data_IF_153444983471
#
_entry.id   IF_153444983471
#
_cell.length_a   1.000
_cell.length_b   1.000
_cell.length_c   1.000
_cell.angle_alpha   90.00
_cell.angle_beta   90.00
_cell.angle_gamma   90.00
#
_symmetry.space_group_name_H-M   'P 1'
#
loop_
_entity.id
_entity.type
_entity.pdbx_description
1 polymer ?
#
# COMPACT_ATOMS: atom_id res chain seq x y z
N UNK A 1 12.64 -5.09 5.22
CA UNK A 1 12.31 -5.01 4.00
C UNK A 1 12.05 -4.13 3.40
N UNK A 2 11.84 -3.13 2.21
CA UNK A 2 11.32 -2.20 1.57
C UNK A 2 9.79 -3.66 0.68
N UNK A 3 8.95 -2.89 1.13
CA UNK A 3 7.56 -3.58 0.16
C UNK A 3 7.62 -3.24 -1.65
N UNK A 4 8.18 -3.36 -1.87
CA UNK A 4 8.18 -3.27 -3.55
C UNK A 4 6.70 -4.02 -4.19
N UNK A 5 6.45 -2.63 -5.34
CA UNK A 5 5.33 -3.22 -6.12
C UNK A 5 5.69 -2.20 -7.63
N UNK A 6 4.68 -3.17 -8.62
CA UNK A 6 4.80 -2.17 -9.73
C UNK A 6 4.47 -1.14 -10.62
N UNK A 7 3.08 -1.30 -9.38
CA UNK A 7 1.89 -0.26 -9.63
C UNK A 7 1.95 1.08 -8.97
N UNK A 8 2.91 1.10 -7.24
CA UNK A 8 2.80 2.10 -6.65
C UNK A 8 2.14 2.13 -5.48
N UNK A 9 1.01 1.03 -5.32
CA UNK A 9 -0.49 0.58 -4.34
C UNK A 9 0.59 0.41 -2.84
N UNK A 10 2.32 -0.50 -3.05
CA UNK A 10 2.38 -0.78 -2.06
C UNK A 10 3.71 0.40 -1.15
N UNK A 11 3.96 0.97 -1.94
CA UNK A 11 4.37 2.92 -1.65
C UNK A 11 3.55 3.57 -0.89
N UNK A 12 2.45 3.00 -0.91
CA UNK A 12 1.76 4.27 0.00
C UNK A 12 1.19 3.21 1.18
N UNK A 13 1.34 1.95 1.24
CA UNK A 13 0.76 1.07 2.14
C UNK A 13 1.20 1.18 3.48
N UNK A 14 -0.20 1.66 4.73
CA UNK A 14 -0.21 1.86 6.08
C UNK A 14 -0.11 0.49 7.20
N UNK A 15 0.41 -0.75 6.26
CA UNK A 15 1.05 -1.34 6.80
C UNK A 15 1.83 -1.61 8.15
N UNK A 16 2.13 -1.93 8.87
CA UNK A 16 3.36 -1.80 9.45
C UNK A 16 3.91 -0.52 9.69
N UNK A 17 2.92 0.67 9.58
CA UNK A 17 3.48 2.23 9.67
C UNK A 17 2.89 2.68 11.32
N UNK A 18 4.61 3.17 11.58
CA UNK A 18 4.39 3.67 13.44
C UNK A 18 3.12 4.21 13.39
N UNK A 19 2.71 5.39 13.19
CA UNK A 19 1.61 6.17 13.57
C UNK A 19 -0.14 4.95 13.29
N UNK A 20 -0.02 3.80 12.48
CA UNK A 20 -0.80 3.13 12.16
C UNK A 20 -0.88 2.18 13.56
N UNK A 21 0.31 1.74 13.57
CA UNK A 21 0.69 0.93 15.12
C UNK A 21 0.33 1.33 16.08
N UNK A 22 0.72 2.54 16.68
CA UNK A 22 0.51 3.44 18.18
C UNK A 22 -0.91 3.17 17.96
N UNK A 23 -1.51 3.93 17.14
CA UNK A 23 -3.23 3.96 16.97
C UNK A 23 -3.48 2.27 17.41
N UNK A 24 -3.31 1.68 16.71
CA UNK A 24 -4.08 0.12 17.21
C UNK A 24 -3.46 -0.53 18.08
N UNK A 25 -2.26 0.10 18.70
CA UNK A 25 -1.85 -0.04 20.28
C UNK A 25 -2.72 0.78 21.19
N UNK A 26 -3.36 1.96 20.76
CA UNK A 26 -3.73 2.65 21.49
C UNK A 26 -5.55 2.17 21.76
N UNK A 27 -5.49 1.66 20.88
CA UNK A 27 -7.27 0.95 20.29
C UNK A 27 -7.24 -0.33 21.72
N UNK A 28 -6.20 -1.30 21.57
CA UNK A 28 -5.65 -2.44 22.25
C UNK A 28 -6.37 -2.26 23.59
N UNK A 29 -5.64 -1.37 23.90
CA UNK A 29 -5.60 -1.19 25.39
C UNK A 29 -6.79 -0.40 25.82
N UNK A 30 -7.48 0.49 25.27
CA UNK A 30 -8.70 0.37 25.27
C UNK A 30 -10.08 -0.78 25.26
N UNK A 31 -9.09 -1.23 24.72
CA UNK A 31 -10.21 -2.92 24.32
C UNK A 31 -10.12 -3.56 25.75
N UNK A 32 -8.99 -3.93 26.23
CA UNK A 32 -8.48 -4.66 27.16
C UNK A 32 -9.06 -4.10 28.94
N UNK A 33 -8.93 -2.87 28.96
CA UNK A 33 -9.42 -2.35 29.97
C UNK A 33 -11.30 -2.31 29.64
N UNK A 34 -11.94 -1.86 28.74
CA UNK A 34 -13.01 -2.36 27.98
C UNK A 34 -13.67 -3.93 28.55
N UNK A 35 -13.40 -4.00 29.77
CA UNK A 35 -14.30 -5.93 30.23
C UNK A 35 -15.82 -6.03 29.24
N UNK A 36 -15.44 -6.15 28.03
CA UNK A 36 -16.54 -6.57 27.05
C UNK A 36 -16.94 -7.94 27.26
N UNK A 37 -16.60 -8.77 27.54
CA UNK A 37 -16.54 -10.24 28.35
C UNK A 37 -17.29 -10.19 29.07
N UNK A 38 -17.37 -9.14 30.18
CA UNK A 38 -18.07 -9.52 31.03
C UNK A 38 -19.38 -8.64 31.01
N UNK A 39 -19.55 -7.92 29.83
CA UNK A 39 -20.80 -6.93 29.06
C UNK A 39 -21.43 -7.25 27.94
N UNK A 40 -20.71 -8.61 27.60
CA UNK A 40 -21.39 -8.58 25.79
C UNK A 40 -22.58 -9.10 25.82
N UNK A 41 -22.96 -9.70 26.95
CA UNK A 41 -24.88 -9.62 26.94
C UNK A 41 -25.56 -9.10 26.66
N UNK A 42 -24.89 -7.88 27.11
CA UNK A 42 -25.42 -5.89 27.05
C UNK A 42 -25.70 -5.55 26.09
N UNK A 43 -24.64 -5.90 25.08
CA UNK A 43 -25.13 -5.66 23.29
C UNK A 43 -25.96 -6.48 22.89
N UNK A 44 -26.28 -5.94 21.14
CA UNK A 44 -27.90 -6.66 20.89
C UNK A 44 -26.64 -8.00 19.77
N UNK A 45 -27.15 -8.95 20.44
CA UNK A 45 -26.90 -10.15 19.61
C UNK A 45 -27.21 -10.33 18.48
N UNK A 46 -28.28 -9.24 17.83
CA UNK A 46 -28.29 -9.41 16.46
C UNK A 46 -27.79 -8.92 15.38
N UNK A 47 -26.46 -8.29 15.73
CA UNK A 47 -25.89 -7.17 14.75
C UNK A 47 -24.53 -7.92 14.15
N UNK A 48 -24.64 -9.22 14.65
CA UNK A 48 -23.24 -10.42 13.74
C UNK A 48 -21.74 -9.66 14.16
N UNK A 49 -21.79 -8.99 15.26
CA UNK A 49 -20.52 -8.56 15.35
C UNK A 49 -19.72 -9.67 16.87
N UNK A 50 -18.67 -9.74 16.42
CA UNK A 50 -18.03 -11.27 17.32
C UNK A 50 -16.74 -9.78 18.44
N UNK A 51 -16.85 -9.81 19.19
CA UNK A 51 -15.90 -8.83 20.18
C UNK A 51 -14.55 -9.62 20.54
N UNK A 52 -15.04 -11.62 20.87
CA UNK A 52 -13.39 -11.87 20.68
C UNK A 52 -12.65 -12.04 19.01
N UNK A 53 -13.11 -12.44 17.84
CA UNK A 53 -12.67 -12.38 16.77
C UNK A 53 -12.42 -10.78 16.66
N UNK A 54 -13.05 -9.55 16.82
CA UNK A 54 -12.30 -8.35 16.47
C UNK A 54 -11.30 -8.10 17.72
N UNK A 55 -10.93 -8.54 18.53
CA UNK A 55 -9.58 -8.47 19.57
C UNK A 55 -8.61 -9.56 18.88
N UNK A 56 -8.74 -10.64 18.58
CA UNK A 56 -7.94 -11.13 17.50
C UNK A 56 -7.28 -10.58 16.52
N UNK A 57 -8.46 -9.76 15.41
CA UNK A 57 -7.94 -9.09 14.63
C UNK A 57 -7.48 -7.46 14.73
N UNK A 58 -7.26 -7.33 16.07
CA UNK A 58 -6.63 -6.13 16.24
C UNK A 58 -5.13 -6.80 16.97
N UNK A 59 -4.86 -7.79 17.39
CA UNK A 59 -3.87 -8.95 18.32
C UNK A 59 -2.94 -8.78 16.23
N UNK A 60 -3.61 -9.39 15.50
CA UNK A 60 -2.70 -9.71 14.32
C UNK A 60 -2.12 -8.75 13.43
N UNK A 61 -3.03 -7.18 13.22
CA UNK A 61 -2.13 -5.89 12.37
C UNK A 61 -0.79 -6.18 13.56
N UNK A 62 -1.04 -6.34 15.14
CA UNK A 62 0.39 -5.93 15.69
C UNK A 62 1.38 -6.55 15.28
N UNK A 63 1.20 -7.96 15.20
CA UNK A 63 2.19 -8.90 14.36
C UNK A 63 2.31 -9.28 13.45
N UNK A 64 1.78 -9.08 12.54
CA UNK A 64 1.79 -9.21 11.20
C UNK A 64 2.03 -7.53 10.10
N UNK A 65 2.74 -7.03 10.88
CA UNK A 65 3.16 -5.50 10.22
C UNK A 65 4.05 -5.55 8.64
N UNK A 66 4.87 -6.63 8.26
CA UNK A 66 5.54 -7.04 7.68
C UNK A 66 4.89 -7.22 6.23
N UNK A 67 5.17 -6.97 5.11
CA UNK A 67 4.84 -7.59 3.87
C UNK A 67 5.77 -7.45 2.61
N UNK A 68 6.52 -8.45 2.18
CA UNK A 68 7.67 -7.95 1.13
C UNK A 68 6.44 -7.85 -0.04
N UNK A 69 5.64 -7.11 -0.37
CA UNK A 69 5.35 -6.71 -1.27
C UNK A 69 5.22 -7.51 -2.62
N UNK A 70 4.72 -7.11 -4.01
CA UNK A 70 3.93 -7.92 -4.88
C UNK A 70 5.61 -8.26 -5.85
N UNK A 71 6.51 -7.66 -5.57
CA UNK A 71 7.51 -8.10 -6.21
C UNK A 71 8.59 -9.15 -5.01
N UNK A 72 8.10 -9.08 -4.24
CA UNK A 72 8.17 -10.77 -3.55
C UNK A 72 7.51 -11.49 -3.40
N UNK A 73 6.22 -11.96 -4.13
CA UNK A 73 5.67 -12.87 -4.43
C UNK A 73 4.58 -12.40 -3.71
N UNK A 74 3.99 -11.43 -3.48
CA UNK A 74 2.68 -11.53 -2.89
C UNK A 74 1.77 -10.65 -3.89
N UNK A 75 0.19 -10.49 -3.78
CA UNK A 75 -0.83 -10.12 -4.24
C UNK A 75 -1.66 -11.19 -5.44
N UNK A 76 -2.43 -10.68 -6.50
CA UNK A 76 -3.29 -11.20 -7.01
C UNK A 76 -2.27 -12.33 -7.97
N UNK A 77 -2.85 -13.64 -7.34
CA UNK A 77 -1.89 -14.21 -8.90
C UNK A 77 -1.60 -14.07 -10.60
N UNK A 78 -2.89 -13.85 -11.12
CA UNK A 78 -3.05 -12.93 -12.40
C UNK A 78 -2.99 -11.73 -12.03
N UNK A 79 -1.87 -10.87 -11.86
CA UNK A 79 -2.09 -9.62 -12.07
C UNK A 79 -1.27 -8.74 -13.13
N UNK A 80 -2.11 -8.51 -14.23
CA UNK A 80 -2.43 -7.87 -15.76
C UNK A 80 -1.25 -6.54 -15.79
N UNK A 81 -1.15 -6.22 -14.27
CA UNK A 81 0.37 -4.82 -14.88
C UNK A 81 1.51 -5.36 -14.50
N UNK A 82 1.83 -6.73 -13.37
CA UNK A 82 2.52 -7.35 -13.21
C UNK A 82 3.23 -8.04 -14.50
N UNK A 83 2.34 -8.96 -14.91
CA UNK A 83 2.94 -9.43 -16.36
C UNK A 83 3.36 -8.52 -17.06
N UNK A 84 2.63 -7.17 -17.56
CA UNK A 84 3.16 -6.50 -18.36
C UNK A 84 4.28 -5.75 -18.13
N UNK A 85 4.29 -5.16 -16.71
CA UNK A 85 5.70 -4.97 -16.66
C UNK A 85 6.81 -5.66 -16.49
N UNK A 86 6.71 -7.25 -16.28
CA UNK A 86 7.97 -7.84 -16.75
C UNK A 86 8.35 -8.28 -17.88
N UNK A 87 7.26 -8.46 -18.83
CA UNK A 87 7.37 -8.28 -20.49
C UNK A 87 7.85 -7.36 -20.72
N UNK A 88 8.00 -6.26 -20.17
CA UNK A 88 8.45 -4.91 -20.93
C UNK A 88 9.73 -4.87 -20.05
N UNK A 89 10.17 -5.01 -19.48
CA UNK A 89 11.30 -5.07 -18.44
C UNK A 89 11.03 -3.75 -17.29
N UNK A 90 9.88 -3.13 -17.15
CA UNK A 90 9.70 -2.08 -16.33
C UNK A 90 10.16 -2.60 -14.58
N UNK A 91 10.52 -1.70 -14.61
CA UNK A 91 10.87 -1.95 -12.36
C UNK A 91 9.88 -1.04 -12.09
N UNK A 92 9.40 -0.15 -12.55
CA UNK A 92 8.28 0.74 -11.92
C UNK A 92 7.07 1.56 -13.15
N UNK A 93 5.63 1.02 -12.94
CA UNK A 93 4.91 1.79 -14.01
C UNK A 93 5.17 3.21 -14.22
N UNK A 94 5.92 3.90 -12.86
CA UNK A 94 5.94 5.10 -13.11
C UNK A 94 6.83 5.29 -14.44
N UNK A 95 8.05 4.38 -14.66
CA UNK A 95 8.93 4.73 -15.88
C UNK A 95 7.69 4.24 -16.75
N UNK A 96 6.99 4.27 -17.21
CA UNK A 96 6.06 3.59 -18.36
C UNK A 96 5.59 4.85 -19.24
N UNK A 97 5.85 5.24 -20.89
CA UNK A 97 5.70 6.30 -21.07
C UNK A 97 4.44 6.06 -21.72
N UNK A 98 4.01 4.93 -21.82
CA UNK A 98 2.24 4.66 -21.88
C UNK A 98 1.15 4.74 -20.96
N UNK A 99 1.56 5.12 -19.62
CA UNK A 99 0.89 5.16 -18.18
C UNK A 99 -0.13 6.27 -18.76
N UNK A 100 -1.10 6.72 -19.55
CA UNK A 100 -1.99 7.33 -19.87
C UNK A 100 -2.75 6.55 -19.63
N UNK A 101 -2.86 6.01 -20.77
CA UNK A 101 -3.51 5.20 -22.19
C UNK A 101 -4.05 3.70 -21.17
N UNK A 102 -2.80 3.64 -20.31
CA UNK A 102 -2.83 1.89 -19.91
C UNK A 102 -4.32 1.43 -19.00
N UNK A 103 -4.91 0.75 -19.66
CA UNK A 103 -6.50 0.34 -19.29
C UNK A 103 -5.79 -0.99 -18.33
N UNK A 104 -4.70 -2.12 -18.34
CA UNK A 104 -4.36 -2.35 -17.34
C UNK A 104 -4.41 -2.14 -15.98
N UNK A 105 -4.46 -0.95 -15.15
CA UNK A 105 -5.41 -0.37 -14.31
C UNK A 105 -6.61 -0.64 -13.78
N UNK A 106 -7.91 -0.62 -14.63
CA UNK A 106 -9.37 -0.55 -14.65
C UNK A 106 -9.08 -1.56 -13.36
N UNK A 107 -8.72 -2.26 -13.65
CA UNK A 107 -9.79 -3.46 -11.97
C UNK A 107 -9.05 -2.58 -10.68
N UNK A 108 -8.12 -1.82 -10.71
CA UNK A 108 -7.53 -1.21 -9.36
C UNK A 108 -8.22 0.24 -9.25
N UNK A 109 -8.66 1.34 -9.85
CA UNK A 109 -9.34 2.15 -10.03
C UNK A 109 -10.64 2.32 -9.23
N UNK A 110 -11.49 1.23 -9.42
CA UNK A 110 -12.40 0.84 -8.29
C UNK A 110 -12.12 1.16 -6.92
N UNK A 111 -11.13 0.63 -6.67
CA UNK A 111 -10.67 0.92 -4.96
C UNK A 111 -9.04 1.80 -5.10
N UNK A 112 -8.87 2.23 -5.70
CA UNK A 112 -7.89 3.18 -5.78
C UNK A 112 -7.58 4.20 -6.66
N UNK A 113 -8.96 4.64 -7.00
CA UNK A 113 -8.84 5.44 -7.87
C UNK A 113 -7.81 6.55 -8.21
N UNK A 114 -6.93 6.91 -7.16
CA UNK A 114 -5.51 7.82 -7.06
C UNK A 114 -4.54 7.36 -7.73
N UNK A 115 -4.52 5.85 -8.00
CA UNK A 115 -2.93 5.28 -8.09
C UNK A 115 -2.64 5.99 -9.23
N UNK A 116 -2.98 5.66 -10.83
CA UNK A 116 -2.63 6.34 -12.23
C UNK A 116 -1.87 7.65 -11.67
N UNK A 117 -2.65 8.76 -10.83
CA UNK A 117 -2.31 9.86 -10.40
C UNK A 117 -1.32 10.42 -9.62
N UNK A 118 -1.21 9.41 -9.09
CA UNK A 118 0.47 9.14 -7.82
C UNK A 118 1.22 8.58 -8.90
N UNK A 119 0.97 7.90 -9.77
CA UNK A 119 2.37 7.31 -10.20
C UNK A 119 2.75 8.41 -11.47
N UNK A 120 1.70 8.73 -12.00
CA UNK A 120 1.77 10.22 -12.71
C UNK A 120 2.86 11.57 -12.15
N UNK A 121 2.53 11.69 -10.98
CA UNK A 121 2.97 12.57 -10.14
C UNK A 121 4.57 12.16 -9.60
N UNK A 122 4.41 10.69 -9.64
CA UNK A 122 6.09 10.29 -9.54
C UNK A 122 6.82 10.11 -10.96
N UNK A 123 6.03 10.38 -11.63
CA UNK A 123 7.07 10.16 -13.19
C UNK A 123 7.30 11.55 -13.47
N UNK A 124 6.60 12.58 -13.32
CA UNK A 124 7.16 14.20 -13.35
C UNK A 124 8.07 14.01 -12.15
N UNK A 125 8.07 14.18 -11.08
CA UNK A 125 9.45 13.91 -10.23
C UNK A 125 10.65 13.27 -10.49
N UNK A 126 10.54 12.21 -11.32
CA UNK A 126 11.46 11.49 -11.44
C UNK A 126 12.64 12.46 -13.01
N UNK A 127 11.35 12.69 -14.13
CA UNK A 127 11.66 13.16 -15.16
C UNK A 127 12.21 14.99 -14.91
N UNK A 128 11.93 15.65 -13.48
CA UNK A 128 12.76 17.12 -13.07
C UNK A 128 13.55 16.48 -12.38
N UNK A 129 13.69 14.99 -11.65
CA UNK A 129 15.65 14.85 -11.01
C UNK A 129 16.38 14.80 -12.45
N UNK A 130 16.56 14.38 -13.44
CA UNK A 130 16.91 13.81 -14.32
C UNK A 130 16.97 14.64 -14.87
N UNK A 131 16.49 16.16 -15.52
CA UNK A 131 16.76 17.25 -16.07
C UNK A 131 17.63 18.04 -15.26
N UNK A 132 17.67 18.16 -13.82
CA UNK A 132 18.16 18.74 -13.00
C UNK A 132 19.91 17.92 -12.83
N UNK A 133 19.82 16.58 -13.11
CA UNK A 133 21.34 15.86 -13.05
C UNK A 133 21.82 16.54 -14.39
N UNK A 134 21.07 16.55 -15.51
CA UNK A 134 22.10 16.69 -16.99
C UNK A 134 22.72 17.69 -16.91
N UNK A 135 21.95 18.81 -16.39
CA UNK A 135 22.03 20.60 -16.17
C UNK A 135 23.36 20.63 -15.00
N UNK A 136 23.88 19.89 -13.90
CA UNK A 136 24.76 19.91 -12.93
C UNK A 136 25.77 19.06 -13.87
N UNK A 137 25.74 18.26 -14.88
CA UNK A 137 26.94 17.63 -15.83
C UNK A 137 27.36 18.30 -16.90
N UNK A 138 26.57 19.63 -16.83
CA UNK A 138 26.71 19.96 -18.35
C UNK A 138 27.97 20.82 -17.93
N UNK A 139 26.77 21.77 -16.97
CA UNK A 139 27.79 22.65 -16.02
C UNK A 139 29.54 22.11 -15.56
N UNK A 140 29.68 21.11 -14.73
CA UNK A 140 30.96 20.36 -14.82
C UNK A 140 31.82 19.80 -15.92
N UNK A 141 31.45 20.34 -16.77
CA UNK A 141 32.04 19.85 -18.07
C UNK A 141 32.68 21.32 -18.92
N UNK A 142 31.73 22.16 -18.31
CA UNK A 142 32.41 24.18 -18.89
C UNK A 142 33.01 24.41 -17.83
#
# INVERSE_FOLDING_TARGET
MVRESYCGLCDDCQLGHRDFLETVSRLKEYLDRFRANWWIHCFPEEEGFSFPEFRKGVDWFLTHTECPGCKGGKGIELCPIRSCARERGLEHCSLCPDLDGCDKFEHLLVEFPDVKVNLRRRQLRLKAQQFHQEMAERKAKD
#
